data_IF_624411193200
#
_entry.id   IF_624411193200
#
_cell.length_a   1.000
_cell.length_b   1.000
_cell.length_c   1.000
_cell.angle_alpha   90.00
_cell.angle_beta   90.00
_cell.angle_gamma   90.00
#
_symmetry.space_group_name_H-M   'P 1'
#
loop_
_entity.id
_entity.type
_entity.pdbx_description
1 polymer ?
#
# COMPACT_ATOMS: atom_id res chain seq x y z
N UNK A 1 47.06 -12.89 20.11
CA UNK A 1 45.76 -12.33 20.40
C UNK A 1 45.03 -12.68 19.39
N UNK A 2 43.59 -13.89 19.60
CA UNK A 2 43.00 -14.37 18.40
C UNK A 2 41.96 -13.33 18.61
N UNK A 3 41.52 -12.36 17.36
CA UNK A 3 39.93 -11.99 17.42
C UNK A 3 39.24 -12.38 18.12
N UNK A 4 38.35 -12.25 18.99
CA UNK A 4 36.78 -13.07 19.29
C UNK A 4 35.91 -12.78 18.60
N UNK A 5 35.90 -13.97 17.50
CA UNK A 5 34.76 -14.25 16.43
C UNK A 5 33.59 -14.05 16.71
N UNK A 6 33.29 -14.16 17.89
CA UNK A 6 31.81 -14.00 18.53
C UNK A 6 31.58 -12.47 18.49
N UNK A 7 32.48 -11.45 18.76
CA UNK A 7 31.99 -10.24 18.88
C UNK A 7 31.93 -9.05 17.85
N UNK A 8 32.60 -9.41 16.79
CA UNK A 8 32.47 -8.80 15.13
C UNK A 8 31.34 -9.40 14.48
N UNK A 9 30.41 -10.82 14.17
CA UNK A 9 29.49 -10.61 13.34
C UNK A 9 28.28 -9.45 13.82
N UNK A 10 28.18 -9.35 15.11
CA UNK A 10 26.93 -8.96 15.57
C UNK A 10 27.21 -7.12 15.04
N UNK A 11 27.92 -6.46 15.18
CA UNK A 11 28.74 -5.48 14.90
C UNK A 11 29.06 -5.32 13.06
N UNK A 12 29.39 -6.34 12.56
CA UNK A 12 28.96 -6.24 10.81
C UNK A 12 28.00 -6.27 10.48
N UNK A 13 26.92 -7.04 10.94
CA UNK A 13 25.17 -7.58 10.77
C UNK A 13 24.59 -6.13 10.62
N UNK A 14 25.09 -5.34 12.34
CA UNK A 14 24.35 -3.95 12.52
C UNK A 14 24.95 -2.82 11.31
N UNK A 15 26.14 -3.53 11.40
CA UNK A 15 26.36 -1.79 10.22
C UNK A 15 25.61 -1.59 9.02
N UNK A 16 26.20 -3.39 8.53
CA UNK A 16 25.34 -3.84 6.86
C UNK A 16 23.53 -3.56 6.92
N UNK A 17 23.21 -3.62 7.96
CA UNK A 17 21.50 -3.29 7.86
C UNK A 17 21.46 -1.52 8.00
N UNK A 18 22.06 -1.33 9.06
CA UNK A 18 22.13 0.19 9.03
C UNK A 18 22.67 1.32 7.28
N UNK A 19 23.34 0.33 6.88
CA UNK A 19 24.44 1.13 5.19
C UNK A 19 22.84 0.42 4.13
N UNK A 20 21.81 -0.60 4.50
CA UNK A 20 21.14 -0.64 3.81
C UNK A 20 20.03 0.03 3.92
N UNK A 21 19.46 0.32 5.34
CA UNK A 21 18.13 1.26 5.60
C UNK A 21 18.35 2.72 5.30
N UNK A 22 19.87 3.41 5.41
CA UNK A 22 19.87 4.75 5.51
C UNK A 22 19.98 4.64 3.52
N UNK A 23 20.29 3.82 2.73
CA UNK A 23 20.42 3.73 1.40
C UNK A 23 18.94 3.96 1.04
N UNK A 24 18.33 2.94 1.40
CA UNK A 24 16.64 3.03 1.57
C UNK A 24 15.66 4.07 1.88
N UNK A 25 16.01 4.52 2.78
CA UNK A 25 15.50 6.23 2.94
C UNK A 25 15.92 7.19 1.69
N UNK A 26 17.29 7.45 1.82
CA UNK A 26 17.65 8.42 0.83
C UNK A 26 17.33 8.26 -0.31
N UNK A 27 17.00 6.89 -1.14
CA UNK A 27 16.73 6.54 -2.17
C UNK A 27 15.06 6.86 -2.29
N UNK A 28 14.23 6.51 -1.36
CA UNK A 28 12.75 6.98 -1.42
C UNK A 28 12.30 8.62 -0.94
N UNK A 29 13.55 9.28 -0.82
CA UNK A 29 13.70 10.69 -0.95
C UNK A 29 14.43 11.66 -1.85
N UNK A 30 14.78 10.69 -2.95
CA UNK A 30 15.46 11.55 -3.69
C UNK A 30 14.86 11.97 -4.83
N UNK A 31 13.22 11.51 -5.14
CA UNK A 31 12.40 12.65 -5.91
C UNK A 31 11.27 12.69 -4.84
N UNK A 32 10.27 13.99 -6.05
CA UNK A 32 8.84 13.73 -5.38
C UNK A 32 7.76 12.78 -5.60
N UNK A 33 8.41 11.79 -6.88
CA UNK A 33 7.51 11.11 -6.82
C UNK A 33 7.62 9.32 -6.26
N UNK A 34 9.15 9.52 -5.99
CA UNK A 34 9.36 8.18 -5.07
C UNK A 34 9.13 8.56 -4.05
N UNK A 35 8.84 9.69 -3.41
CA UNK A 35 8.47 10.33 -1.77
C UNK A 35 6.91 9.86 -1.37
N UNK A 36 6.15 10.55 -3.31
CA UNK A 36 4.80 9.92 -2.34
C UNK A 36 4.50 8.90 -2.73
N UNK A 37 5.29 7.57 -3.92
CA UNK A 37 5.17 6.17 -3.86
C UNK A 37 5.57 5.69 -2.61
N UNK A 38 6.05 5.77 -1.62
CA UNK A 38 6.54 5.63 -0.46
C UNK A 38 5.24 5.79 0.57
N UNK A 39 5.11 7.16 0.56
CA UNK A 39 3.93 7.07 1.45
C UNK A 39 2.28 6.61 0.84
N UNK A 40 2.59 6.25 -0.26
CA UNK A 40 0.87 5.75 -0.52
C UNK A 40 1.34 4.38 -0.18
N UNK A 41 2.59 3.65 -0.48
CA UNK A 41 2.97 2.27 -0.15
C UNK A 41 2.81 1.94 1.23
N UNK A 42 3.21 2.53 2.21
CA UNK A 42 2.79 3.09 3.64
C UNK A 42 1.66 2.94 3.68
N UNK A 43 1.24 4.04 3.38
CA UNK A 43 -0.81 4.13 3.93
C UNK A 43 -1.36 2.74 3.18
N UNK A 44 -1.15 2.33 2.17
CA UNK A 44 -1.83 0.84 2.11
C UNK A 44 -1.52 -0.36 3.16
N UNK A 45 -0.15 -0.23 3.15
CA UNK A 45 0.59 -1.39 4.33
C UNK A 45 -0.10 -1.12 5.51
N UNK A 46 -0.54 0.06 6.26
CA UNK A 46 -1.08 0.20 7.40
C UNK A 46 -2.34 0.05 7.56
N UNK A 47 -2.87 0.39 6.21
CA UNK A 47 -4.83 0.07 6.48
C UNK A 47 -4.81 -1.35 6.18
N UNK A 48 -4.18 -2.25 5.40
CA UNK A 48 -4.33 -3.53 5.51
C UNK A 48 -4.11 -4.20 6.80
N UNK A 49 -2.82 -3.93 7.65
CA UNK A 49 -2.43 -4.21 8.15
C UNK A 49 -3.05 -4.05 9.79
N UNK A 50 -3.83 -3.02 9.84
CA UNK A 50 -4.56 -2.48 10.84
C UNK A 50 -6.06 -3.20 10.73
N UNK A 51 -6.26 -3.43 9.67
CA UNK A 51 -7.91 -4.22 9.02
C UNK A 51 -7.89 -6.20 9.60
N UNK A 52 -6.58 -6.30 9.69
CA UNK A 52 -6.39 -7.90 9.82
C UNK A 52 -6.33 -7.72 11.46
N UNK A 53 -5.85 -6.79 12.01
CA UNK A 53 -5.47 -6.88 13.36
C UNK A 53 -6.25 -6.72 14.24
N UNK A 54 -7.75 -5.46 13.86
CA UNK A 54 -8.48 -5.45 14.70
C UNK A 54 -9.84 -6.68 14.25
N UNK A 55 -9.82 -6.75 13.23
CA UNK A 55 -10.93 -8.32 13.15
C UNK A 55 -10.00 -9.38 12.15
N UNK A 56 -9.46 -9.92 13.06
CA UNK A 56 -9.01 -11.66 13.09
C UNK A 56 -9.08 -12.42 11.94
N UNK A 57 -10.59 -12.87 12.45
CA UNK A 57 -11.58 -13.35 11.55
C UNK A 57 -12.00 -12.88 10.05
N UNK A 58 -11.06 -11.81 9.56
CA UNK A 58 -10.60 -11.73 8.06
C UNK A 58 -9.60 -12.17 7.81
N UNK A 59 -8.55 -12.72 8.68
CA UNK A 59 -7.76 -13.46 8.04
C UNK A 59 -7.58 -14.89 8.10
N UNK A 60 -8.10 -15.76 8.86
CA UNK A 60 -8.34 -16.88 9.05
C UNK A 60 -9.79 -17.21 9.32
N UNK A 61 -10.34 -16.82 9.03
CA UNK A 61 -12.33 -17.06 8.88
C UNK A 61 -12.80 -17.74 7.63
N UNK A 62 -13.44 -18.70 7.39
CA UNK A 62 -13.92 -19.78 6.42
C UNK A 62 -14.63 -18.84 5.58
N UNK A 63 -14.95 -17.30 5.72
CA UNK A 63 -16.02 -16.42 4.54
C UNK A 63 -15.37 -15.34 4.51
N UNK A 64 -14.18 -14.72 4.52
CA UNK A 64 -13.88 -13.22 4.28
C UNK A 64 -14.98 -12.63 4.63
N UNK A 65 -15.91 -12.60 6.01
CA UNK A 65 -16.64 -11.58 6.43
C UNK A 65 -16.45 -10.56 6.58
N UNK A 66 -17.63 -9.37 5.94
CA UNK A 66 -17.48 -8.28 5.46
C UNK A 66 -17.88 -7.38 6.77
N UNK A 67 -17.17 -6.33 7.47
CA UNK A 67 -17.34 -5.66 8.04
C UNK A 67 -17.33 -4.36 8.12
N UNK A 68 -18.42 -3.57 8.60
CA UNK A 68 -18.47 -1.88 8.88
C UNK A 68 -17.78 -1.21 10.16
N UNK A 69 -16.55 -0.97 9.98
CA UNK A 69 -16.10 -0.38 10.75
C UNK A 69 -15.88 1.20 11.00
N UNK A 70 -16.17 2.16 11.78
CA UNK A 70 -15.77 3.56 11.69
C UNK A 70 -13.97 4.09 12.02
N UNK A 71 -14.53 4.62 10.48
CA UNK A 71 -12.87 4.92 10.42
C UNK A 71 -12.68 6.49 11.44
N UNK A 72 -11.37 6.65 11.85
CA UNK A 72 -11.82 7.83 12.60
C UNK A 72 -13.01 8.04 13.63
N UNK A 73 -13.60 7.06 14.23
CA UNK A 73 -14.91 7.16 14.60
C UNK A 73 -16.01 7.44 14.19
N UNK A 74 -16.27 7.95 12.97
CA UNK A 74 -17.47 8.74 12.24
C UNK A 74 -17.55 7.97 11.12
N UNK A 75 -16.69 7.75 10.67
CA UNK A 75 -16.68 7.17 8.76
C UNK A 75 -17.28 6.04 8.92
N UNK A 76 -18.00 5.37 8.38
CA UNK A 76 -18.62 3.40 8.20
C UNK A 76 -18.27 3.41 6.48
N UNK A 77 -16.84 2.38 7.10
CA UNK A 77 -16.32 2.19 5.76
C UNK A 77 -16.68 0.41 6.08
N UNK A 78 -16.52 -0.42 4.92
CA UNK A 78 -17.25 -1.86 5.00
C UNK A 78 -16.17 -2.20 4.42
N UNK A 79 -15.22 -3.30 4.76
CA UNK A 79 -14.46 -3.48 4.30
C UNK A 79 -14.22 -5.81 4.93
N UNK A 80 -13.39 -6.13 4.35
CA UNK A 80 -13.47 -7.78 4.73
C UNK A 80 -11.87 -7.81 4.14
N UNK A 81 -11.70 -9.70 4.83
CA UNK A 81 -10.06 -10.12 4.23
C UNK A 81 -9.82 -9.81 2.78
N UNK A 82 -10.49 -9.80 1.92
CA UNK A 82 -9.81 -9.40 0.68
C UNK A 82 -9.53 -8.08 0.73
N UNK A 83 -10.22 -6.86 0.81
CA UNK A 83 -10.12 -5.69 0.70
C UNK A 83 -8.80 -5.13 1.22
N UNK A 84 -8.85 -5.85 2.86
CA UNK A 84 -7.73 -5.93 3.42
C UNK A 84 -6.02 -6.39 2.80
N UNK A 85 -6.29 -7.60 2.52
CA UNK A 85 -5.13 -8.56 1.63
C UNK A 85 -4.78 -7.38 0.54
N UNK A 86 -5.81 -6.71 -0.95
CA UNK A 86 -5.24 -6.22 -1.61
C UNK A 86 -4.75 -4.79 -1.08
N UNK A 87 -4.85 -4.60 -0.43
CA UNK A 87 -3.90 -2.97 0.39
C UNK A 87 -3.11 -3.64 0.91
N UNK A 88 -2.95 -4.38 1.30
CA UNK A 88 -1.38 -4.37 1.88
C UNK A 88 -0.59 -5.28 0.45
N UNK A 89 -0.96 -6.17 0.02
CA UNK A 89 -0.08 -6.35 -1.22
C UNK A 89 0.25 -5.04 -2.20
N UNK A 90 -0.85 -4.19 -2.54
CA UNK A 90 -0.18 -3.13 -3.16
C UNK A 90 0.35 -2.29 -2.65
N UNK A 91 0.52 -2.11 -1.15
CA UNK A 91 1.09 -1.31 -0.27
C UNK A 91 2.58 -1.76 -0.42
N UNK A 92 2.87 -3.12 0.20
CA UNK A 92 3.95 -3.74 -0.26
C UNK A 92 5.00 -4.07 -1.62
N UNK A 93 4.26 -3.74 -2.28
CA UNK A 93 4.31 -3.44 -3.83
C UNK A 93 4.92 -2.06 -4.03
N UNK A 94 4.26 -0.86 -3.50
CA UNK A 94 4.27 0.37 -3.59
C UNK A 94 6.01 0.62 -2.34
N UNK A 95 6.09 0.32 -1.28
CA UNK A 95 7.03 0.58 -0.30
C UNK A 95 8.57 -0.33 -1.44
N UNK A 96 8.10 -1.55 -2.32
CA UNK A 96 8.95 -2.35 -2.62
C UNK A 96 9.96 -1.26 -4.01
N UNK A 97 9.06 -0.50 -4.71
CA UNK A 97 8.95 0.19 -5.66
C UNK A 97 9.24 1.11 -5.77
N UNK A 98 9.38 2.31 -4.76
CA UNK A 98 9.57 3.44 -4.11
C UNK A 98 11.22 3.65 -4.46
N UNK A 99 12.47 2.96 -3.60
CA UNK A 99 13.28 3.23 -4.55
C UNK A 99 13.75 4.23 -5.47
N UNK A 100 13.20 3.08 -6.71
CA UNK A 100 13.65 3.70 -8.02
C UNK A 100 13.08 4.30 -8.83
N UNK A 101 13.06 5.49 -9.46
CA UNK A 101 12.48 6.49 -9.98
C UNK A 101 11.60 5.53 -11.12
N UNK A 102 12.40 4.88 -11.62
CA UNK A 102 11.37 3.93 -13.30
C UNK A 102 10.35 3.50 -12.55
N UNK A 103 10.68 2.06 -11.24
CA UNK A 103 9.56 1.04 -10.99
C UNK A 103 8.39 2.24 -10.07
N UNK A 104 8.84 3.25 -9.48
CA UNK A 104 7.88 4.23 -8.83
C UNK A 104 6.63 4.83 -9.75
N UNK A 105 7.18 5.09 -11.38
CA UNK A 105 6.67 5.19 -12.13
C UNK A 105 5.60 4.58 -12.79
N UNK A 106 6.23 2.74 -13.19
CA UNK A 106 5.40 1.71 -13.21
C UNK A 106 4.18 1.46 -12.10
N UNK A 107 4.43 1.47 -10.58
CA UNK A 107 3.93 1.29 -9.75
C UNK A 107 2.38 2.24 -9.88
N UNK A 108 2.78 3.57 -9.89
CA UNK A 108 1.73 4.58 -9.93
C UNK A 108 0.59 4.11 -11.28
N UNK A 109 1.37 4.51 -12.33
CA UNK A 109 0.31 3.65 -13.19
C UNK A 109 -0.33 2.86 -12.81
N UNK A 110 0.11 1.43 -12.71
CA UNK A 110 -0.36 0.18 -12.39
C UNK A 110 -1.57 0.07 -11.15
N UNK A 111 -0.95 0.59 -10.11
CA UNK A 111 -1.77 0.70 -8.68
C UNK A 111 -2.68 1.55 -9.17
N UNK A 112 -2.85 3.20 -9.60
CA UNK A 112 -3.72 4.24 -10.19
C UNK A 112 -4.44 3.45 -10.87
N UNK A 113 -4.47 2.96 -12.13
CA UNK A 113 -5.28 2.30 -12.67
C UNK A 113 -6.17 0.94 -12.18
N UNK A 114 -5.13 0.53 -11.27
CA UNK A 114 -6.02 -0.75 -10.41
C UNK A 114 -7.19 -0.53 -9.11
N UNK A 115 -6.63 0.96 -8.74
CA UNK A 115 -8.14 1.54 -7.77
C UNK A 115 -9.00 1.85 -8.48
N UNK A 116 -8.94 2.87 -9.59
CA UNK A 116 -9.83 2.82 -11.02
C UNK A 116 -10.42 2.25 -11.09
N UNK A 117 -10.32 0.98 -11.76
CA UNK A 117 -10.97 0.29 -11.96
C UNK A 117 -11.71 -0.63 -10.53
N UNK A 118 -11.67 -0.87 -9.23
CA UNK A 118 -11.91 -1.54 -7.95
C UNK A 118 -12.96 -0.47 -7.97
N UNK A 119 -12.67 0.85 -7.87
CA UNK A 119 -13.95 2.07 -7.82
C UNK A 119 -15.14 1.97 -9.16
N UNK A 120 -14.43 1.32 -9.79
CA UNK A 120 -15.88 1.49 -11.10
C UNK A 120 -16.32 0.19 -10.74
N UNK A 121 -15.76 -1.33 -10.51
CA UNK A 121 -16.44 -1.80 -10.31
C UNK A 121 -17.75 -1.62 -8.96
N UNK A 122 -17.07 -1.08 -8.01
CA UNK A 122 -18.06 -0.98 -6.69
C UNK A 122 -19.35 0.10 -7.15
N UNK A 123 -19.20 0.66 -8.06
CA UNK A 123 -20.06 1.79 -8.41
C UNK A 123 -21.94 0.99 -9.66
N UNK A 124 -20.84 0.25 -10.14
CA UNK A 124 -21.54 -0.44 -10.90
C UNK A 124 -22.21 -2.07 -10.70
N UNK A 125 -21.46 -2.90 -9.87
CA UNK A 125 -21.40 -4.14 -9.72
C UNK A 125 -22.73 -4.71 -8.76
N UNK A 126 -23.93 -3.58 -8.03
CA UNK A 126 -24.57 -3.87 -7.25
C UNK A 126 -24.15 -5.24 -5.74
N UNK A 127 -24.99 -5.94 -5.28
CA UNK A 127 -24.50 -6.79 -4.18
C UNK A 127 -23.54 -7.76 -4.61
N UNK A 128 -23.28 -8.09 -5.67
CA UNK A 128 -22.49 -8.93 -6.23
C UNK A 128 -21.08 -8.93 -6.07
N UNK A 129 -20.40 -7.57 -6.49
CA UNK A 129 -18.98 -7.57 -6.59
C UNK A 129 -18.53 -6.97 -5.25
N UNK A 130 -19.99 -6.01 -4.16
CA UNK A 130 -19.92 -5.76 -2.88
C UNK A 130 -19.82 -6.95 -2.07
N UNK A 131 -20.00 -8.39 -2.51
CA UNK A 131 -19.61 -9.39 -1.52
C UNK A 131 -18.31 -9.91 -1.39
N UNK A 132 -17.27 -9.95 -2.87
CA UNK A 132 -15.96 -10.09 -2.74
C UNK A 132 -15.03 -9.50 -1.78
N UNK A 133 -15.24 -8.07 -2.67
CA UNK A 133 -14.53 -7.62 -1.71
C UNK A 133 -14.88 -6.02 -0.63
N UNK A 134 -16.05 -6.24 -0.48
CA UNK A 134 -16.72 -5.48 0.96
C UNK A 134 -16.72 -3.32 0.50
N UNK A 135 -16.73 -3.39 -1.29
CA UNK A 135 -16.57 -1.94 -0.99
C UNK A 135 -17.71 -1.25 -1.30
N UNK A 136 -18.11 -0.38 -0.22
CA UNK A 136 -19.18 0.42 -0.42
C UNK A 136 -19.46 1.27 -1.03
N UNK A 137 -20.51 2.06 -1.38
CA UNK A 137 -20.72 3.64 -2.26
C UNK A 137 -19.28 4.32 -1.76
N UNK A 138 -19.03 4.49 -0.87
CA UNK A 138 -18.63 5.39 0.19
C UNK A 138 -16.30 5.00 0.16
N UNK A 139 -16.01 3.43 0.31
CA UNK A 139 -14.91 3.15 -0.44
C UNK A 139 -14.71 2.91 -2.19
N UNK A 140 -16.08 3.28 -2.69
CA UNK A 140 -15.70 3.30 -4.09
C UNK A 140 -15.32 5.09 -4.58
N UNK A 141 -15.76 5.72 -3.88
CA UNK A 141 -15.30 6.90 -3.62
C UNK A 141 -14.28 7.53 -3.28
N UNK A 142 -13.66 7.09 -2.14
CA UNK A 142 -11.91 6.77 -1.78
C UNK A 142 -11.17 6.08 -2.60
N UNK A 143 -11.51 4.69 -3.49
CA UNK A 143 -11.16 4.55 -4.66
C UNK A 143 -10.59 5.25 -5.75
N UNK A 144 -12.04 6.31 -5.84
CA UNK A 144 -11.41 6.89 -6.88
C UNK A 144 -10.70 7.99 -6.39
N UNK A 145 -10.51 8.60 -5.12
CA UNK A 145 -9.68 9.66 -5.19
C UNK A 145 -8.68 9.18 -5.28
N UNK A 146 -8.54 7.95 -4.90
CA UNK A 146 -6.68 7.52 -4.28
C UNK A 146 -6.10 6.96 -5.85
N UNK A 147 -7.32 6.66 -6.48
CA UNK A 147 -6.74 6.01 -8.17
C UNK A 147 -6.45 7.29 -8.76
N UNK A 148 -7.65 8.23 -9.15
CA UNK A 148 -7.45 9.87 -9.50
C UNK A 148 -6.12 10.42 -9.18
N UNK A 149 -5.57 10.49 -7.79
CA UNK A 149 -4.30 11.21 -7.55
C UNK A 149 -3.40 10.60 -7.96
N UNK A 150 -3.25 9.41 -7.75
CA UNK A 150 -1.85 8.32 -8.02
C UNK A 150 -1.40 8.15 -9.41
N UNK A 151 -2.82 8.80 -10.73
CA UNK A 151 -3.13 8.22 -11.92
C UNK A 151 -2.32 10.00 -12.40
N UNK A 152 -2.94 10.88 -11.86
CA UNK A 152 -2.45 12.51 -11.69
C UNK A 152 -0.80 12.64 -11.65
N UNK A 153 -0.47 12.12 -10.16
CA UNK A 153 1.22 12.30 -10.02
C UNK A 153 1.92 11.41 -11.22
N UNK A 154 1.29 10.30 -11.38
CA UNK A 154 2.20 9.97 -12.40
C UNK A 154 2.16 10.35 -14.09
N UNK A 155 1.38 10.84 -14.58
CA UNK A 155 0.98 11.60 -15.85
C UNK A 155 2.10 12.95 -15.36
N UNK A 156 1.83 13.38 -14.62
CA UNK A 156 2.86 14.49 -14.21
C UNK A 156 4.40 14.67 -14.35
N UNK A 157 4.55 13.08 -13.46
CA UNK A 157 6.12 12.94 -13.30
C UNK A 157 6.63 12.52 -14.95
N UNK A 158 5.84 12.21 -15.23
CA UNK A 158 6.22 11.78 -17.41
C UNK A 158 6.42 13.23 -17.71
N UNK A 159 5.67 14.17 -17.58
CA UNK A 159 6.20 15.16 -18.15
C UNK A 159 7.43 16.14 -18.06
N UNK A 160 7.79 15.72 -16.63
CA UNK A 160 8.71 16.16 -16.54
C UNK A 160 10.19 16.05 -16.55
N UNK A 161 10.31 14.36 -17.41
CA UNK A 161 10.97 13.54 -17.89
C UNK A 161 11.26 13.96 -19.53
N UNK A 162 10.11 14.75 -20.54
CA UNK A 162 10.14 15.49 -21.49
C UNK A 162 10.91 16.69 -21.31
#
# INVERSE_FOLDING_TARGET
MRPDINTEEPVVLFTAFRAHALRYVNSVLETPLQFFVFAVGAWFTTNGVIAFGIYPDMAVGGSMTSCTINFLGFIPVTVNGWHALFHLITGLAGLAAAPTRSRSLTYAWVCGLFYLLVAALGFTSGDHVLHMMAVDTFGSVVHTIEGVVIVGVAARAETRRS
#
